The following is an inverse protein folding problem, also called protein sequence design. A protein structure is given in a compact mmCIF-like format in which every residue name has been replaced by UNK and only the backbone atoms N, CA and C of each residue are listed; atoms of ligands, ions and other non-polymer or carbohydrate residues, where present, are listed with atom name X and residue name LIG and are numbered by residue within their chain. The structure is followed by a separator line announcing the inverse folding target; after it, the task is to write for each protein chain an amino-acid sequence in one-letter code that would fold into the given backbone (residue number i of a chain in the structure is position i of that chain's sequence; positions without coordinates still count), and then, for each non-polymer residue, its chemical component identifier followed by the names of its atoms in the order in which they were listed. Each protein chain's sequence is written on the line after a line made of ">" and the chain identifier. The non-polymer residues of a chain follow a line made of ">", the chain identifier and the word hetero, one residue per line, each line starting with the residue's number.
data_IF_923130246483
#
_entry.id   IF_923130246483
#
_cell.length_a   1.000
_cell.length_b   1.000
_cell.length_c   1.000
_cell.angle_alpha   90.00
_cell.angle_beta   90.00
_cell.angle_gamma   90.00
#
_symmetry.space_group_name_H-M   'P 1'
#
loop_
_entity.id
_entity.type
_entity.pdbx_description
1 polymer ?
#
# COMPACT_ATOMS: atom_id res chain seq x y z
N UNK A 1 19.55 -16.44 -27.14
CA UNK A 1 18.96 -15.46 -26.81
C UNK A 1 18.76 -14.83 -25.78
N UNK A 2 20.25 -13.80 -26.00
CA UNK A 2 19.96 -12.73 -24.62
C UNK A 2 18.83 -12.19 -24.37
N UNK A 3 18.22 -12.32 -22.73
CA UNK A 3 17.54 -12.29 -22.39
C UNK A 3 17.56 -10.21 -22.22
N UNK A 4 16.28 -9.95 -22.80
CA UNK A 4 15.97 -8.65 -22.84
C UNK A 4 16.11 -7.93 -21.28
N UNK A 5 16.91 -7.02 -20.83
CA UNK A 5 16.73 -6.13 -19.65
C UNK A 5 15.58 -5.96 -19.74
N UNK A 6 14.92 -5.53 -18.14
CA UNK A 6 13.89 -5.22 -17.60
C UNK A 6 13.89 -3.52 -17.93
N UNK A 7 12.67 -2.96 -18.31
CA UNK A 7 13.32 -1.45 -18.12
C UNK A 7 11.56 -0.91 -17.48
N UNK A 8 11.45 0.04 -16.69
CA UNK A 8 10.35 0.73 -16.54
C UNK A 8 10.41 2.51 -16.95
N UNK A 9 9.30 2.52 -17.08
CA UNK A 9 8.63 3.66 -17.78
C UNK A 9 9.13 4.98 -17.46
N UNK A 10 10.10 6.43 -17.68
CA UNK A 10 10.52 7.49 -17.39
C UNK A 10 8.52 8.13 -17.02
N UNK A 11 7.67 7.57 -17.26
CA UNK A 11 6.39 8.95 -16.76
C UNK A 11 5.99 8.13 -16.04
N UNK A 12 6.23 6.77 -15.71
CA UNK A 12 5.52 6.24 -14.24
C UNK A 12 6.53 6.17 -12.98
N UNK A 13 7.61 6.75 -13.84
CA UNK A 13 9.31 6.98 -12.68
C UNK A 13 8.91 8.71 -12.67
N UNK A 14 8.47 9.36 -13.46
CA UNK A 14 8.60 10.94 -12.97
C UNK A 14 7.09 10.47 -11.47
N UNK A 15 6.13 10.19 -11.00
CA UNK A 15 5.43 9.80 -10.36
C UNK A 15 6.31 10.51 -8.44
N UNK A 16 7.58 10.28 -8.30
CA UNK A 16 8.17 11.01 -6.96
C UNK A 16 8.65 12.37 -7.42
N UNK A 17 8.87 12.86 -8.35
CA UNK A 17 8.81 14.82 -9.09
C UNK A 17 7.46 15.12 -8.72
N UNK A 18 6.21 14.65 -9.28
CA UNK A 18 5.00 15.35 -8.78
C UNK A 18 4.74 15.24 -7.04
N UNK A 19 5.62 14.29 -6.39
CA UNK A 19 5.09 13.84 -5.10
C UNK A 19 5.82 14.86 -4.13
N UNK A 20 6.71 15.55 -4.59
CA UNK A 20 7.50 16.49 -3.99
C UNK A 20 7.33 18.05 -4.31
N UNK A 21 7.62 17.68 -6.10
CA UNK A 21 7.68 19.21 -6.69
C UNK A 21 9.43 19.34 -7.29
N UNK A 22 9.42 19.49 -8.18
CA UNK A 22 10.68 19.79 -9.19
C UNK A 22 11.97 20.55 -8.37
N UNK A 23 11.40 21.83 -7.53
CA UNK A 23 12.77 22.43 -7.17
C UNK A 23 12.64 21.46 -5.36
N UNK A 24 12.25 20.64 -4.84
CA UNK A 24 12.27 20.34 -3.88
C UNK A 24 14.19 19.87 -3.69
N UNK A 25 14.58 20.21 -2.66
CA UNK A 25 16.21 20.04 -2.55
C UNK A 25 16.64 18.38 -2.64
N UNK A 26 15.21 17.72 -1.67
CA UNK A 26 15.57 16.19 -1.87
C UNK A 26 15.50 15.55 -3.20
N UNK A 27 14.58 15.96 -4.23
CA UNK A 27 14.37 15.55 -5.75
C UNK A 27 15.21 16.14 -6.10
N UNK A 28 16.25 16.64 -5.95
CA UNK A 28 16.95 17.32 -6.84
C UNK A 28 18.66 16.45 -6.28
N UNK A 29 18.44 16.24 -5.29
CA UNK A 29 19.62 15.31 -4.34
C UNK A 29 19.65 13.80 -5.16
N UNK A 30 18.22 13.09 -4.89
CA UNK A 30 18.05 12.11 -5.30
C UNK A 30 18.58 11.54 -7.07
N UNK A 31 17.96 12.55 -7.62
CA UNK A 31 18.54 12.83 -8.91
C UNK A 31 20.33 12.69 -9.59
N UNK A 32 20.89 13.70 -8.76
CA UNK A 32 22.04 14.09 -8.67
C UNK A 32 22.80 12.79 -8.35
N UNK A 33 22.29 12.20 -7.37
CA UNK A 33 23.08 10.77 -6.76
C UNK A 33 22.78 9.66 -7.62
N UNK A 34 21.82 9.71 -8.29
CA UNK A 34 21.58 8.59 -9.09
C UNK A 34 22.10 9.22 -10.63
N UNK A 35 22.82 9.98 -10.56
CA UNK A 35 23.75 10.81 -11.89
C UNK A 35 22.67 10.96 -13.05
N UNK A 36 21.90 11.64 -13.15
CA UNK A 36 20.57 12.42 -13.93
C UNK A 36 20.47 13.61 -13.54
N UNK A 37 19.79 14.38 -14.06
CA UNK A 37 19.72 15.81 -14.06
C UNK A 37 18.05 15.67 -13.51
N UNK A 38 17.55 15.10 -14.76
CA UNK A 38 15.69 15.15 -14.66
C UNK A 38 15.06 13.52 -14.96
N UNK A 39 14.24 13.43 -15.37
CA UNK A 39 13.88 12.52 -15.74
C UNK A 39 12.90 12.27 -16.72
N UNK A 40 12.96 12.16 -17.68
CA UNK A 40 12.38 12.14 -19.49
C UNK A 40 11.48 10.95 -19.08
N UNK A 41 9.86 11.77 -19.26
CA UNK A 41 8.72 10.95 -19.29
C UNK A 41 8.50 10.03 -20.79
N UNK A 42 9.27 10.11 -21.48
CA UNK A 42 9.22 9.52 -22.81
C UNK A 42 10.32 8.28 -22.85
N UNK A 43 11.22 8.69 -22.04
CA UNK A 43 12.27 7.53 -22.24
C UNK A 43 12.08 6.02 -21.12
N UNK A 44 12.68 4.92 -21.44
CA UNK A 44 12.41 3.89 -21.00
C UNK A 44 13.63 3.99 -20.08
N UNK A 45 13.86 3.05 -18.36
CA UNK A 45 14.98 3.31 -17.67
C UNK A 45 15.14 1.90 -17.28
N UNK A 46 16.46 1.33 -17.02
CA UNK A 46 16.80 0.63 -16.50
C UNK A 46 15.76 -0.10 -15.29
N UNK A 47 14.94 -1.24 -14.64
CA UNK A 47 14.43 -1.59 -13.77
C UNK A 47 14.45 -1.62 -12.75
N UNK A 48 15.97 -1.95 -12.39
CA UNK A 48 16.69 -1.77 -11.09
C UNK A 48 17.28 -0.70 -10.81
N UNK A 49 17.46 0.31 -11.90
CA UNK A 49 17.78 1.28 -11.27
C UNK A 49 16.58 2.28 -10.89
N UNK A 50 15.81 2.33 -12.05
CA UNK A 50 14.47 2.94 -11.72
C UNK A 50 13.94 2.53 -10.43
N UNK A 51 13.88 1.24 -9.80
CA UNK A 51 13.22 0.92 -8.37
C UNK A 51 14.54 1.05 -7.31
N UNK A 52 15.60 1.34 -7.87
CA UNK A 52 16.33 2.06 -6.61
C UNK A 52 16.63 3.45 -5.91
N UNK A 53 15.44 4.45 -7.03
CA UNK A 53 15.18 5.92 -6.73
C UNK A 53 14.15 5.29 -5.23
N UNK A 54 13.17 4.25 -5.76
CA UNK A 54 12.13 4.23 -4.50
C UNK A 54 12.45 4.25 -3.35
N UNK A 55 13.40 3.01 -3.35
CA UNK A 55 14.24 2.70 -1.92
C UNK A 55 14.88 4.31 -1.67
N UNK A 56 15.72 4.86 -2.48
CA UNK A 56 16.27 5.57 -1.48
C UNK A 56 15.61 7.27 -1.21
N UNK A 57 14.32 6.99 -1.62
CA UNK A 57 13.47 7.81 -1.13
C UNK A 57 13.09 7.24 0.11
N UNK A 58 12.68 6.15 0.43
CA UNK A 58 12.12 5.45 1.93
C UNK A 58 13.47 5.54 2.60
N UNK A 59 14.86 5.26 2.14
CA UNK A 59 15.64 5.72 3.02
C UNK A 59 16.11 6.81 3.98
N UNK A 60 15.92 7.86 2.90
CA UNK A 60 16.60 9.23 3.09
C UNK A 60 15.28 9.87 3.99
N UNK A 61 13.86 10.04 3.68
CA UNK A 61 12.42 10.73 4.15
C UNK A 61 11.85 10.14 4.31
N UNK A 62 11.75 8.66 4.21
CA UNK A 62 10.72 7.61 5.60
C UNK A 62 9.19 7.43 4.67
N UNK A 63 8.95 5.77 5.09
CA UNK A 63 7.56 5.43 4.76
C UNK A 63 6.33 6.54 4.56
N UNK A 64 6.01 7.68 4.87
CA UNK A 64 4.95 8.24 4.30
C UNK A 64 5.51 8.95 3.12
N UNK A 65 6.79 9.04 2.88
CA UNK A 65 6.98 10.08 1.63
C UNK A 65 6.87 9.05 0.74
N UNK A 66 7.37 7.76 0.75
CA UNK A 66 7.18 6.40 -0.45
C UNK A 66 5.81 6.33 -0.99
N UNK A 67 4.79 6.37 0.31
CA UNK A 67 3.57 6.32 0.41
C UNK A 67 2.86 7.17 -0.48
N UNK A 68 3.10 8.70 -0.05
CA UNK A 68 2.96 9.95 -1.08
C UNK A 68 3.40 9.52 -2.38
N UNK A 69 4.80 8.79 -2.80
CA UNK A 69 5.06 9.01 -4.64
C UNK A 69 4.06 7.96 -4.70
N UNK A 70 3.36 6.74 -4.53
CA UNK A 70 2.67 5.64 -4.48
C UNK A 70 1.43 6.48 -5.10
N UNK A 71 0.49 7.16 -4.52
CA UNK A 71 -0.76 7.64 -4.63
C UNK A 71 -0.25 8.69 -5.77
N UNK A 72 0.88 9.35 -5.95
CA UNK A 72 1.16 10.57 -7.55
C UNK A 72 1.43 9.27 -8.75
N UNK A 73 1.85 7.90 -8.19
CA UNK A 73 1.98 6.63 -9.68
C UNK A 73 0.34 6.83 -10.39
N UNK A 74 -1.08 7.09 -9.85
CA UNK A 74 -1.95 6.95 -10.40
C UNK A 74 -2.55 8.33 -11.51
N UNK A 75 -1.36 9.33 -10.98
CA UNK A 75 -1.49 10.74 -12.29
C UNK A 75 -0.73 10.45 -13.13
N UNK A 76 0.67 9.51 -12.87
CA UNK A 76 1.93 10.03 -13.61
C UNK A 76 2.06 8.09 -14.50
N UNK A 77 1.10 6.75 -14.20
CA UNK A 77 1.30 5.78 -14.71
C UNK A 77 0.20 5.82 -16.10
N UNK A 78 0.88 4.65 -17.43
CA UNK A 78 -0.14 4.66 -18.14
C UNK A 78 -1.52 3.33 -17.76
N UNK A 79 -2.68 3.44 -17.90
CA UNK A 79 -3.77 2.84 -17.16
C UNK A 79 -3.96 2.42 -18.83
N UNK A 80 -4.81 0.89 -18.26
CA UNK A 80 -6.07 0.79 -19.90
C UNK A 80 -7.47 1.76 -19.88
N UNK A 81 -7.27 1.76 -20.83
CA UNK A 81 -9.07 3.05 -20.77
C UNK A 81 -10.04 1.83 -20.35
N UNK A 82 -10.93 2.33 -20.15
CA UNK A 82 -12.26 1.88 -19.61
C UNK A 82 -12.46 2.10 -18.44
N UNK A 83 -12.22 2.98 -17.46
CA UNK A 83 -11.52 2.09 -16.00
C UNK A 83 -12.86 3.37 -15.45
N UNK A 84 -13.88 3.18 -14.86
CA UNK A 84 -14.84 4.25 -14.39
C UNK A 84 -15.05 4.06 -12.73
N UNK A 85 -14.58 2.61 -12.06
CA UNK A 85 -15.31 2.20 -10.92
C UNK A 85 -13.88 1.83 -10.30
N UNK A 86 -13.91 1.42 -8.65
CA UNK A 86 -12.92 1.07 -7.48
C UNK A 86 -12.49 -0.17 -8.35
N UNK A 87 -13.58 -1.12 -8.24
CA UNK A 87 -13.06 -2.73 -8.75
C UNK A 87 -12.56 -3.01 -10.06
N UNK A 88 -12.49 -1.65 -10.90
CA UNK A 88 -11.77 -1.99 -12.46
C UNK A 88 -10.59 -1.20 -12.10
N UNK A 89 -10.31 -0.47 -11.53
CA UNK A 89 -9.23 0.11 -11.04
C UNK A 89 -8.19 -0.87 -10.55
N UNK A 90 -8.37 -1.65 -10.02
CA UNK A 90 -7.74 -2.32 -8.73
C UNK A 90 -7.84 -3.39 -9.66
N UNK A 91 -8.64 -4.35 -9.85
CA UNK A 91 -8.28 -4.85 -11.39
C UNK A 91 -7.06 -4.81 -12.46
N UNK A 92 -7.10 -3.56 -12.52
CA UNK A 92 -6.06 -2.88 -13.79
C UNK A 92 -4.78 -2.76 -13.11
N UNK A 93 -4.52 -2.90 -12.04
CA UNK A 93 -3.09 -2.67 -11.24
C UNK A 93 -2.09 -3.58 -11.98
N UNK A 94 -2.23 -5.03 -12.51
CA UNK A 94 -1.40 -6.29 -13.27
C UNK A 94 -1.34 -5.30 -14.80
N UNK A 95 -2.15 -5.18 -15.39
CA UNK A 95 -2.21 -4.49 -16.72
C UNK A 95 -1.56 -3.04 -16.74
N UNK A 96 -1.80 -2.20 -16.07
CA UNK A 96 -1.34 -0.88 -15.78
C UNK A 96 0.39 -1.34 -15.48
N UNK A 97 0.76 -2.23 -14.89
CA UNK A 97 2.18 -2.14 -14.31
C UNK A 97 2.71 -2.79 -15.80
N UNK A 98 2.21 -3.70 -16.53
CA UNK A 98 2.83 -4.40 -17.71
C UNK A 98 2.92 -3.10 -18.68
N UNK A 99 1.68 -2.08 -18.89
CA UNK A 99 1.96 -0.72 -19.41
C UNK A 99 3.07 0.40 -19.20
N UNK A 100 3.42 -0.31 -18.13
CA UNK A 100 4.58 0.89 -17.73
C UNK A 100 6.07 -0.20 -17.15
N UNK A 101 5.82 -1.35 -17.63
CA UNK A 101 7.39 -2.02 -17.77
C UNK A 101 7.71 -3.04 -19.26
N UNK A 102 8.53 -2.84 -19.56
CA UNK A 102 9.14 -3.91 -20.83
C UNK A 102 10.20 -4.19 -20.40
N UNK A 103 10.61 -5.44 -21.11
CA UNK A 103 11.56 -6.34 -21.84
C UNK A 103 11.88 -7.46 -21.01
N UNK A 104 12.39 -7.85 -19.89
CA UNK A 104 12.43 -8.94 -18.89
C UNK A 104 11.82 -9.36 -18.37
N UNK A 105 10.98 -10.27 -17.62
CA UNK A 105 10.56 -10.63 -16.62
C UNK A 105 11.04 -10.06 -15.07
N UNK A 106 9.94 -9.10 -14.82
CA UNK A 106 9.71 -8.16 -13.34
C UNK A 106 8.36 -8.74 -12.28
N UNK A 107 8.06 -9.69 -12.69
CA UNK A 107 6.61 -10.08 -11.76
C UNK A 107 5.48 -9.43 -12.11
N UNK A 108 4.20 -9.79 -11.58
CA UNK A 108 3.20 -9.53 -12.18
C UNK A 108 2.39 -9.38 -10.43
N UNK A 109 1.57 -8.49 -10.73
CA UNK A 109 -0.25 -7.99 -10.02
C UNK A 109 -0.78 -8.03 -10.20
N UNK A 110 -1.63 -9.30 -9.21
CA UNK A 110 -3.09 -10.22 -9.61
C UNK A 110 -3.92 -9.75 -8.32
N UNK A 111 -5.26 -9.40 -8.83
CA UNK A 111 -6.01 -8.86 -8.49
C UNK A 111 -7.94 -10.26 -8.36
N UNK A 112 -8.10 -10.26 -7.40
CA UNK A 112 -9.05 -10.89 -6.87
C UNK A 112 -10.05 -10.04 -6.32
N UNK A 113 -11.31 -9.83 -6.80
CA UNK A 113 -12.51 -9.10 -6.07
C UNK A 113 -13.22 -10.29 -5.57
N UNK A 114 -13.05 -10.07 -4.09
CA UNK A 114 -14.00 -11.39 -3.39
C UNK A 114 -15.39 -11.03 -3.02
N UNK A 115 -15.58 -9.60 -2.68
CA UNK A 115 -16.83 -9.46 -2.56
C UNK A 115 -17.13 -7.41 -3.17
N UNK A 116 -18.72 -7.18 -2.84
CA UNK A 116 -18.51 -5.88 -3.23
C UNK A 116 -17.84 -4.75 -2.59
N UNK A 117 -17.27 -5.11 -1.67
CA UNK A 117 -16.61 -4.29 -0.45
C UNK A 117 -15.28 -4.76 -0.12
N UNK A 118 -14.68 -5.82 -0.90
CA UNK A 118 -13.00 -6.50 -0.79
C UNK A 118 -12.39 -6.92 -1.85
N UNK A 119 -11.16 -7.03 -1.47
CA UNK A 119 -10.34 -7.55 -2.85
C UNK A 119 -8.84 -7.73 -1.88
N UNK A 120 -8.60 -9.09 -2.56
CA UNK A 120 -6.93 -9.59 -2.57
C UNK A 120 -5.90 -9.12 -3.53
N UNK A 121 -4.59 -8.16 -3.51
CA UNK A 121 -3.98 -8.36 -4.41
C UNK A 121 -2.59 -8.94 -4.00
N UNK A 122 -2.19 -9.62 -4.82
CA UNK A 122 -0.79 -10.48 -4.78
C UNK A 122 0.29 -9.85 -5.82
N UNK A 123 1.17 -10.18 -5.19
CA UNK A 123 2.55 -9.85 -5.73
C UNK A 123 3.65 -10.30 -5.97
N UNK A 124 4.15 -10.59 -6.78
CA UNK A 124 5.62 -11.35 -7.37
C UNK A 124 6.90 -10.32 -7.58
N UNK A 125 6.22 -9.14 -7.77
CA UNK A 125 7.70 -8.15 -8.20
C UNK A 125 8.36 -7.57 -6.46
N UNK A 126 9.46 -7.34 -6.84
CA UNK A 126 9.91 -6.80 -5.44
C UNK A 126 9.60 -5.20 -5.79
N UNK A 127 9.10 -4.83 -4.04
CA UNK A 127 9.09 -3.08 -4.04
C UNK A 127 8.98 -3.03 -2.45
N UNK A 128 8.62 -1.72 -2.24
CA UNK A 128 8.64 -1.29 -0.88
C UNK A 128 7.41 -1.65 -0.60
N UNK A 129 6.79 -2.10 0.36
CA UNK A 129 5.14 -2.40 0.66
C UNK A 129 4.36 -0.95 1.02
N UNK A 130 5.24 0.49 1.46
CA UNK A 130 4.44 1.42 1.35
C UNK A 130 3.98 1.73 0.36
N UNK A 131 5.07 2.04 -0.63
CA UNK A 131 4.54 2.71 -2.21
C UNK A 131 3.34 1.86 -2.71
N UNK A 132 3.52 0.35 -2.40
CA UNK A 132 2.25 0.11 -3.05
C UNK A 132 0.82 0.29 -2.33
N UNK A 133 0.62 0.07 -0.88
CA UNK A 133 -0.17 1.10 -0.32
C UNK A 133 -0.61 2.23 -0.54
N UNK A 134 0.60 3.23 -1.05
CA UNK A 134 0.22 4.21 -1.70
C UNK A 134 -0.70 4.51 -2.94
N UNK A 135 -0.39 3.70 -3.85
CA UNK A 135 -0.98 3.23 -5.17
C UNK A 135 -2.07 3.25 -5.18
N UNK A 136 -2.46 2.21 -4.38
CA UNK A 136 -3.93 1.40 -3.70
C UNK A 136 -4.64 2.62 -3.15
N UNK A 137 -4.03 3.46 -2.11
CA UNK A 137 -4.98 4.18 -1.90
C UNK A 137 -5.14 5.01 -2.69
N UNK A 138 -4.58 5.92 -3.48
CA UNK A 138 -4.30 6.47 -4.54
C UNK A 138 -5.47 6.14 -5.82
N UNK A 139 -5.34 5.10 -6.29
CA UNK A 139 -6.58 4.00 -6.94
C UNK A 139 -7.78 4.09 -6.21
N UNK A 140 -8.09 4.21 -4.73
CA UNK A 140 -9.24 4.24 -4.29
C UNK A 140 -9.58 5.87 -4.54
N UNK A 141 -8.97 6.51 -3.84
CA UNK A 141 -9.50 8.20 -3.52
C UNK A 141 -9.55 8.24 -4.77
N UNK A 142 -9.43 7.88 -6.17
CA UNK A 142 -9.78 8.43 -7.57
C UNK A 142 -11.74 8.65 -7.82
N UNK A 143 -12.10 7.21 -7.12
CA UNK A 143 -13.43 7.16 -6.81
C UNK A 143 -14.27 7.97 -5.23
N UNK A 144 -13.14 8.75 -4.79
CA UNK A 144 -13.82 9.19 -3.62
C UNK A 144 -14.01 7.89 -1.98
N UNK A 145 -13.43 6.76 -2.21
CA UNK A 145 -13.17 5.99 -1.56
C UNK A 145 -11.73 5.63 -0.94
N UNK A 146 -11.96 5.60 0.74
CA UNK A 146 -11.00 5.35 1.70
C UNK A 146 -10.57 4.23 1.95
N UNK A 147 -9.76 3.07 1.45
CA UNK A 147 -9.46 1.65 1.67
C UNK A 147 -8.91 2.03 3.42
N UNK A 148 -9.42 0.19 3.19
CA UNK A 148 -8.60 -0.29 4.71
C UNK A 148 -7.47 -1.63 3.91
N UNK A 149 -6.32 -0.73 4.25
CA UNK A 149 -5.42 -1.40 3.90
C UNK A 149 -4.69 -2.81 4.96
N UNK A 150 -4.50 -3.57 4.87
CA UNK A 150 -4.16 -5.38 5.60
C UNK A 150 -3.27 -5.58 5.07
N UNK A 151 -2.09 -5.76 5.35
CA UNK A 151 -0.85 -6.98 4.86
C UNK A 151 -1.42 -8.46 4.92
N UNK A 152 -1.71 -9.08 4.60
CA UNK A 152 -2.21 -10.66 4.73
C UNK A 152 -0.88 -11.63 5.58
N UNK A 153 -1.65 -12.43 6.40
CA UNK A 153 -0.75 -13.25 7.11
C UNK A 153 0.43 -14.34 5.81
N UNK A 154 0.59 -14.23 4.66
CA UNK A 154 1.62 -15.02 4.07
C UNK A 154 3.11 -14.03 4.19
N UNK A 155 2.67 -12.87 4.86
CA UNK A 155 4.10 -11.81 5.36
C UNK A 155 4.10 -10.54 4.14
N UNK A 156 4.92 -9.84 4.72
CA UNK A 156 5.66 -8.42 3.66
C UNK A 156 6.91 -8.79 3.16
N UNK A 157 7.20 -8.13 1.82
CA UNK A 157 8.57 -8.45 1.31
C UNK A 157 9.53 -7.90 1.97
N UNK A 158 9.41 -6.89 2.38
CA UNK A 158 9.93 -6.18 2.93
C UNK A 158 10.82 -6.58 4.56
N UNK A 159 10.22 -7.92 5.07
CA UNK A 159 10.51 -8.55 6.08
C UNK A 159 11.46 -9.54 5.48
N UNK A 160 11.10 -10.18 3.88
CA UNK A 160 12.04 -11.08 3.73
C UNK A 160 11.14 -11.94 2.98
N UNK A 161 10.04 -11.73 3.17
CA UNK A 161 9.06 -12.80 2.28
C UNK A 161 8.94 -12.94 1.17
N UNK A 162 8.63 -13.92 0.80
CA UNK A 162 8.92 -14.32 -1.26
C UNK A 162 7.61 -13.54 -1.96
N UNK A 163 6.67 -13.89 -1.22
CA UNK A 163 5.01 -12.93 -2.02
C UNK A 163 4.76 -11.99 -0.68
N UNK A 164 4.11 -11.20 -1.88
CA UNK A 164 3.41 -10.23 -0.61
C UNK A 164 1.63 -10.00 -1.22
N UNK A 165 1.05 -10.12 -0.44
CA UNK A 165 -0.22 -10.62 -0.24
C UNK A 165 -0.72 -9.22 0.02
N UNK A 166 -0.76 -7.93 0.18
CA UNK A 166 -2.18 -7.15 0.57
C UNK A 166 -3.55 -7.73 0.76
N UNK A 167 -4.01 -7.84 2.03
CA UNK A 167 -5.76 -7.88 2.14
C UNK A 167 -6.19 -6.69 2.00
N UNK A 168 -7.39 -6.57 1.47
CA UNK A 168 -8.29 -5.12 1.81
C UNK A 168 -9.22 -5.44 1.66
N UNK A 169 -10.05 -4.84 2.59
CA UNK A 169 -11.31 -4.50 2.69
C UNK A 169 -11.37 -2.95 2.40
N UNK A 170 -11.82 -2.68 0.88
CA UNK A 170 -12.57 -1.99 0.50
C UNK A 170 -14.13 -1.73 1.16
N UNK A 171 -13.83 -1.23 2.63
CA UNK A 171 -15.39 -1.11 3.14
C UNK A 171 -15.37 0.66 2.81
N UNK A 172 -17.14 0.69 2.49
CA UNK A 172 -17.34 2.34 2.55
C UNK A 172 -17.62 2.15 4.11
N UNK A 173 -17.04 3.05 4.68
CA UNK A 173 -17.59 3.50 6.28
C UNK A 173 -19.30 3.86 6.24
N UNK A 174 -19.87 2.58 6.30
CA UNK A 174 -21.12 3.07 6.80
C UNK A 174 -21.19 3.97 8.02
N UNK A 175 -21.78 4.78 7.61
CA UNK A 175 -22.60 5.61 9.28
C UNK A 175 -23.49 5.11 9.69
N UNK A 176 -23.28 4.20 10.44
CA UNK A 176 -24.50 3.68 11.26
C UNK A 176 -23.63 3.44 12.56
N UNK A 177 -24.20 4.28 13.51
CA UNK A 177 -23.78 4.01 15.19
C UNK A 177 -23.71 2.59 15.19
N UNK A 178 -23.09 1.75 14.83
CA UNK A 178 -23.20 -0.08 15.41
C UNK A 178 -21.89 -0.35 15.75
N UNK A 179 -21.42 -0.69 16.89
CA UNK A 179 -19.98 -1.36 17.04
C UNK A 179 -19.18 -1.95 16.18
N UNK A 180 -18.54 -1.94 14.98
CA UNK A 180 -17.78 -3.35 14.53
C UNK A 180 -17.28 -4.23 15.58
N UNK A 181 -17.79 -5.58 15.38
CA UNK A 181 -17.38 -6.66 16.08
C UNK A 181 -16.08 -6.89 15.11
N UNK A 182 -14.80 -6.83 15.30
CA UNK A 182 -14.28 -7.64 14.11
C UNK A 182 -14.41 -9.26 14.12
N UNK A 183 -14.96 -10.01 12.85
CA UNK A 183 -15.19 -10.94 12.52
C UNK A 183 -14.08 -11.74 12.19
N UNK A 184 -13.07 -12.13 13.14
CA UNK A 184 -12.01 -13.14 12.90
C UNK A 184 -12.44 -13.74 12.85
N UNK A 185 -13.24 -14.93 11.57
CA UNK A 185 -13.53 -16.12 11.28
C UNK A 185 -12.14 -17.10 11.79
N UNK A 186 -11.81 -18.01 12.81
CA UNK A 186 -10.66 -18.93 12.22
C UNK A 186 -10.97 -19.85 11.13
N UNK A 187 -10.32 -20.21 10.61
CA UNK A 187 -10.45 -21.59 9.79
C UNK A 187 -11.09 -22.86 10.73
N UNK A 188 -12.00 -23.57 10.52
CA UNK A 188 -12.22 -24.76 11.11
C UNK A 188 -11.03 -25.92 11.05
N UNK A 189 -10.96 -25.82 12.45
CA UNK A 189 -10.17 -27.31 12.57
C UNK A 189 -10.50 -27.99 12.14
N UNK A 190 -9.76 -29.51 11.41
CA UNK A 190 -10.27 -30.73 11.03
C UNK A 190 -10.27 -31.66 11.91
N UNK A 191 -11.68 -32.28 12.42
CA UNK A 191 -11.56 -32.72 13.60
C UNK A 191 -11.22 -34.39 13.59
N UNK A 192 -9.76 -34.75 14.67
CA UNK A 192 -9.69 -35.91 14.47
C UNK A 192 -9.77 -36.15 15.57
N UNK A 193 -10.54 -37.78 16.31
CA UNK A 193 -10.89 -38.09 18.01
C UNK A 193 -9.88 -38.95 18.04
N UNK A 194 -9.85 -39.92 19.43
CA UNK A 194 -8.91 -39.51 20.20
C UNK A 194 -8.22 -41.36 20.63
N UNK A 195 -6.89 -41.52 21.00
CA UNK A 195 -6.52 -42.61 22.10
C UNK A 195 -5.28 -41.85 22.40
N UNK A 196 -5.04 -41.28 24.55
CA UNK A 196 -4.91 -42.93 25.26
C UNK A 196 -3.85 -42.24 26.11
N UNK A 197 -4.28 -42.45 27.73
CA UNK A 197 -3.73 -41.45 28.59
C UNK A 197 -1.79 -42.28 28.87
N UNK A 198 -0.97 -40.81 29.17
CA UNK A 198 -0.49 -41.24 30.61
C UNK A 198 1.28 -40.48 30.74
N UNK A 199 0.99 -39.52 31.60
CA UNK A 199 2.49 -39.64 32.54
C UNK A 199 3.58 -38.13 32.10
N UNK A 200 3.61 -37.65 32.83
CA UNK A 200 4.48 -36.65 33.56
C UNK A 200 4.82 -35.11 33.54
N UNK A 201 4.82 -34.62 34.83
CA UNK A 201 4.95 -33.69 35.34
C UNK A 201 6.48 -33.19 34.69
N UNK A 202 6.82 -31.99 34.61
CA UNK A 202 8.21 -31.29 35.19
C UNK A 202 7.88 -30.00 35.33
N UNK A 203 8.47 -28.81 36.50
CA UNK A 203 8.10 -27.54 36.57
C UNK A 203 9.36 -26.76 35.76
N UNK A 204 9.41 -25.42 35.61
CA UNK A 204 10.46 -24.54 35.15
C UNK A 204 9.27 -23.40 34.55
N UNK A 205 9.16 -21.94 34.54
CA UNK A 205 9.99 -21.08 35.00
C UNK A 205 9.97 -19.91 34.34
N UNK A 206 9.74 -18.48 34.70
CA UNK A 206 10.06 -17.35 34.10
C UNK A 206 8.66 -16.86 32.94
N UNK A 207 8.01 -15.92 33.39
CA UNK A 207 8.57 -14.56 33.25
C UNK A 207 8.09 -13.98 31.94
N UNK A 208 7.15 -12.48 32.27
CA UNK A 208 6.95 -11.47 31.91
C UNK A 208 5.81 -10.88 31.12
N UNK A 209 5.35 -10.06 31.15
CA UNK A 209 4.43 -9.21 29.82
C UNK A 209 3.32 -8.62 29.89
N UNK A 210 3.07 -7.93 31.29
CA UNK A 210 1.46 -7.86 31.07
C UNK A 210 0.96 -6.93 29.72
N UNK A 211 -0.19 -6.84 29.19
CA UNK A 211 -0.70 -6.21 27.88
C UNK A 211 -1.21 -4.91 29.19
N UNK A 212 -0.92 -3.93 29.00
CA UNK A 212 -1.18 -2.87 29.03
C UNK A 212 -2.14 -2.36 28.19
N UNK A 213 -3.22 -2.59 28.50
CA UNK A 213 -4.57 -1.38 27.94
C UNK A 213 -4.22 -0.05 28.07
N UNK A 214 -4.03 1.06 27.51
CA UNK A 214 -3.71 2.39 27.13
C UNK A 214 -5.24 2.41 26.74
N UNK A 215 -6.12 3.05 27.26
CA UNK A 215 -7.45 3.58 26.51
C UNK A 215 -7.49 5.20 28.10
N UNK A 216 -6.61 6.40 27.30
CA UNK A 216 -7.37 7.41 27.44
C UNK A 216 -8.50 7.70 27.13
N UNK A 217 -9.51 8.41 26.85
CA UNK A 217 -10.51 9.19 26.85
C UNK A 217 -10.32 10.49 27.71
N UNK A 218 -9.64 11.39 26.67
CA UNK A 218 -9.85 12.69 27.30
C UNK A 218 -11.31 13.74 26.46
N UNK A 219 -12.13 13.58 27.52
CA UNK A 219 -13.21 14.52 26.96
C UNK A 219 -13.31 15.76 27.02
N UNK A 220 -12.61 16.78 25.71
CA UNK A 220 -12.61 18.41 25.95
C UNK A 220 -13.71 18.59 24.80
N UNK A 221 -14.68 19.53 26.26
CA UNK A 221 -15.40 20.41 26.17
C UNK A 221 -15.27 21.41 24.87
N UNK A 222 -15.77 22.21 24.61
CA UNK A 222 -15.24 23.15 23.54
C UNK A 222 -16.70 23.70 22.61
N UNK A 223 -18.04 24.14 22.86
CA UNK A 223 -17.64 25.92 23.13
C UNK A 223 -18.23 26.36 22.06
N UNK A 224 -19.56 26.49 22.30
CA UNK A 224 -20.43 27.02 21.00
C UNK A 224 -20.51 28.57 20.82
N UNK A 225 -19.64 29.54 20.06
CA UNK A 225 -19.60 30.77 20.09
C UNK A 225 -19.98 31.10 18.69
N UNK A 226 -20.80 31.61 18.20
CA UNK A 226 -20.79 31.83 17.31
C UNK A 226 -21.71 32.94 16.63
N UNK A 227 -21.12 34.19 16.74
CA UNK A 227 -21.17 35.47 16.32
C UNK A 227 -22.48 36.26 15.89
N UNK A 228 -23.91 36.70 16.19
CA UNK A 228 -24.52 37.37 15.24
C UNK A 228 -23.95 38.53 14.48
N UNK A 229 -24.23 38.10 12.84
CA UNK A 229 -23.60 39.44 11.96
C UNK A 229 -24.91 40.29 12.24
N UNK A 230 -24.83 41.39 12.64
CA UNK A 230 -25.50 42.92 12.08
C UNK A 230 -25.86 42.62 10.77
N UNK A 231 -26.92 43.09 10.74
CA UNK A 231 -27.14 43.78 8.98
C UNK A 231 -28.74 45.08 9.37
N UNK A 232 -27.68 46.15 9.07
CA UNK A 232 -28.71 47.13 9.21
C UNK A 232 -28.20 48.58 8.18
N UNK A 233 -28.35 48.47 7.16
CA UNK A 233 -28.76 50.08 6.38
C UNK A 233 -27.08 50.98 6.42
#
# INVERSE_FOLDING_TARGET
>A
MSVAKPEYSGAALNSFVLAFGETNSVVQKILADAGVAAIDPQAWYDYEWASAIFYRIGEKVGRAAVMNVGRKMIEAAVFPPGIDSVQKVLMSLGPAFKLNTRGGDVGDIFCTIEDDYSATIVRTQRGLCPFNVGIIEGCCARYGVKPLIEHGADGCQDEGADLHVPRELVGRHRRTGGRAAACVRRPAALAGHPHGPDGRRRRGAGATGALRRVFASSTRSGGCGGAERNMSL
#
